data_IF_327780973303
#
_entry.id   IF_327780973303
#
_cell.length_a   1.000
_cell.length_b   1.000
_cell.length_c   1.000
_cell.angle_alpha   90.00
_cell.angle_beta   90.00
_cell.angle_gamma   90.00
#
_symmetry.space_group_name_H-M   'P 1'
#
loop_
_entity.id
_entity.type
_entity.pdbx_description
1 polymer ?
#
# COMPACT_ATOMS: atom_id res chain seq x y z
N UNK A 1 17.75 -12.93 -7.77
CA UNK A 1 16.33 -13.03 -8.62
C UNK A 1 15.24 -13.31 -7.72
N UNK A 2 15.94 -13.86 -6.19
CA UNK A 2 14.59 -13.86 -5.54
C UNK A 2 13.94 -12.63 -4.65
N UNK A 3 15.02 -11.62 -4.34
CA UNK A 3 15.04 -10.16 -3.62
C UNK A 3 13.85 -9.39 -4.36
N UNK A 4 13.74 -9.24 -5.78
CA UNK A 4 12.68 -8.10 -6.71
C UNK A 4 11.56 -9.14 -6.58
N UNK A 5 10.99 -10.22 -6.60
CA UNK A 5 9.95 -10.78 -6.65
C UNK A 5 9.45 -10.65 -4.99
N UNK A 6 10.01 -11.06 -3.92
CA UNK A 6 9.84 -10.20 -2.88
C UNK A 6 9.12 -8.88 -2.51
N UNK A 7 10.25 -8.40 -3.14
CA UNK A 7 9.52 -6.87 -3.17
C UNK A 7 9.24 -6.27 -4.04
N UNK A 8 8.88 -7.23 -5.05
CA UNK A 8 7.31 -7.46 -5.76
C UNK A 8 5.97 -7.21 -5.50
N UNK A 9 6.12 -8.84 -4.79
CA UNK A 9 4.82 -8.93 -3.26
C UNK A 9 5.03 -8.34 -2.31
N UNK A 10 5.74 -7.03 -1.75
CA UNK A 10 5.71 -6.36 -0.88
C UNK A 10 4.66 -5.40 -1.18
N UNK A 11 5.14 -5.02 -2.48
CA UNK A 11 4.70 -3.54 -3.38
C UNK A 11 3.29 -3.31 -3.28
N UNK A 12 2.82 -4.91 -3.87
CA UNK A 12 1.57 -5.18 -4.74
C UNK A 12 0.71 -5.31 -3.12
N UNK A 13 0.94 -6.12 -2.02
CA UNK A 13 0.50 -5.60 -0.79
C UNK A 13 0.11 -4.38 -0.40
N UNK A 14 1.21 -3.95 0.07
CA UNK A 14 1.42 -2.31 0.36
C UNK A 14 0.15 -1.19 -0.80
N UNK A 15 0.12 -1.92 -1.78
CA UNK A 15 -0.54 -0.79 -2.84
C UNK A 15 -2.49 -1.58 -2.38
N UNK A 16 -2.32 -2.59 -2.23
CA UNK A 16 -3.55 -2.87 -1.97
C UNK A 16 -4.06 -2.23 -0.46
N UNK A 17 -3.22 -2.29 0.58
CA UNK A 17 -3.41 -1.83 1.81
C UNK A 17 -4.33 -0.15 1.86
N UNK A 18 -2.88 0.32 1.18
CA UNK A 18 -3.35 1.79 0.93
C UNK A 18 -4.62 2.60 -0.02
N UNK A 19 -4.99 1.47 -0.82
CA UNK A 19 -6.16 1.57 -1.40
C UNK A 19 -7.48 1.37 -0.46
N UNK A 20 -7.11 0.35 0.09
CA UNK A 20 -8.07 0.07 1.19
C UNK A 20 -8.38 1.18 1.75
N UNK A 21 -6.97 1.81 2.66
CA UNK A 21 -7.44 2.89 3.49
C UNK A 21 -7.99 4.56 2.63
N UNK A 22 -7.35 4.36 1.35
CA UNK A 22 -7.70 5.60 0.67
C UNK A 22 -9.57 5.51 0.42
N UNK A 23 -10.00 4.45 0.31
CA UNK A 23 -11.46 4.50 0.01
C UNK A 23 -12.03 4.80 1.74
N UNK A 24 -11.71 4.07 2.66
CA UNK A 24 -12.50 4.36 3.94
C UNK A 24 -11.94 5.68 4.42
N UNK A 25 -11.21 6.02 3.85
CA UNK A 25 -11.05 8.15 4.28
C UNK A 25 -11.48 8.46 3.01
N UNK A 26 -12.54 8.20 1.89
CA UNK A 26 -13.62 8.05 1.21
C UNK A 26 -12.81 9.65 1.01
N UNK A 27 -11.32 9.40 0.62
CA UNK A 27 -10.32 9.76 -0.59
C UNK A 27 -10.69 8.95 -2.00
N UNK A 28 -10.83 10.54 -3.22
CA UNK A 28 -10.87 9.62 -4.63
C UNK A 28 -9.31 9.30 -5.10
N UNK A 29 -8.31 9.74 -4.72
CA UNK A 29 -6.85 9.16 -4.53
C UNK A 29 -6.20 8.85 -3.50
N UNK A 30 -5.22 7.61 -3.86
CA UNK A 30 -4.19 7.63 -3.05
C UNK A 30 -3.22 8.64 -2.86
N UNK A 31 -3.50 8.79 -1.39
CA UNK A 31 -2.05 10.10 -0.70
C UNK A 31 -1.20 9.33 0.14
N UNK A 32 0.27 10.59 -0.22
CA UNK A 32 1.25 9.77 1.05
C UNK A 32 0.48 8.84 2.29
N UNK A 33 -0.37 9.87 3.01
CA UNK A 33 -0.70 9.32 4.86
C UNK A 33 -1.35 8.29 4.39
N UNK A 34 -1.93 7.90 3.16
CA UNK A 34 -2.12 6.27 2.93
C UNK A 34 -1.80 5.26 2.78
N UNK A 35 -1.16 5.89 2.07
CA UNK A 35 0.67 4.65 1.90
C UNK A 35 1.55 4.80 3.23
N UNK A 36 1.69 5.27 4.13
CA UNK A 36 2.51 5.69 5.22
C UNK A 36 1.57 5.00 6.40
N UNK A 37 0.24 5.20 6.49
CA UNK A 37 -0.65 4.28 7.38
C UNK A 37 -0.66 2.93 6.78
N UNK A 38 -0.78 2.58 5.52
CA UNK A 38 0.02 1.01 4.69
C UNK A 38 1.14 0.65 5.48
N UNK A 39 1.75 0.98 4.92
CA UNK A 39 3.49 0.90 5.35
C UNK A 39 3.69 0.36 6.89
N UNK A 40 2.87 0.64 7.88
CA UNK A 40 2.66 0.47 9.34
C UNK A 40 2.07 -0.49 9.47
N UNK A 41 1.88 -1.12 8.74
CA UNK A 41 0.94 -2.38 9.11
C UNK A 41 1.43 -3.85 8.24
N UNK A 42 1.96 -3.67 7.40
CA UNK A 42 2.80 -4.72 6.51
C UNK A 42 4.10 -4.31 6.65
#
# INVERSE_FOLDING_TARGET
LKVHLNFLLFLHRLAEEARTNAFENKSKIIKPEHTIAAAKVI
#
